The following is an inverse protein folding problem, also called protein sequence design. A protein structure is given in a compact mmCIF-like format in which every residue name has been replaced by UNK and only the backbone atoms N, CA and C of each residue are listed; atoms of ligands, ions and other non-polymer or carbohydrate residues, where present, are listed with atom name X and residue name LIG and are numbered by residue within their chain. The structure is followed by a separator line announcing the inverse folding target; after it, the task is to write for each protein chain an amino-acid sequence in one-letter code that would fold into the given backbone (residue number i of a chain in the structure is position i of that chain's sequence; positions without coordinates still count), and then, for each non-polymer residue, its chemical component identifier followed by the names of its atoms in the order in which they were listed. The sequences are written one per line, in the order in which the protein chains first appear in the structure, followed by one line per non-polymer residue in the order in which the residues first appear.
data_IF_335175965192
#
_entry.id   IF_335175965192
#
_cell.length_a   1.000
_cell.length_b   1.000
_cell.length_c   1.000
_cell.angle_alpha   90.00
_cell.angle_beta   90.00
_cell.angle_gamma   90.00
#
_symmetry.space_group_name_H-M   'P 1'
#
loop_
_entity.id
_entity.type
_entity.pdbx_description
1 polymer ?
#
# COMPACT_ATOMS: atom_id res chain seq x y z
N UNK A 1 0.83 -17.27 -16.10
CA UNK A 1 0.29 -17.31 -14.69
C UNK A 1 1.65 -18.34 -14.28
N UNK A 2 2.51 -17.72 -13.63
CA UNK A 2 3.34 -18.67 -12.36
C UNK A 2 2.01 -19.23 -11.08
N UNK A 3 2.69 -20.82 -11.09
CA UNK A 3 1.65 -21.64 -10.34
C UNK A 3 1.97 -20.64 -8.67
N UNK A 4 0.72 -20.10 -8.32
CA UNK A 4 0.28 -19.39 -6.89
C UNK A 4 0.27 -20.53 -5.80
N UNK A 5 1.29 -20.77 -5.03
CA UNK A 5 0.99 -21.52 -4.19
C UNK A 5 -0.07 -21.20 -3.01
N UNK A 6 -1.64 -21.39 -3.26
CA UNK A 6 -2.39 -20.89 -2.78
C UNK A 6 -3.08 -21.45 -1.65
N UNK A 7 -3.60 -20.82 -0.78
CA UNK A 7 -4.65 -21.63 0.23
C UNK A 7 -6.04 -20.90 0.10
N UNK A 8 -7.13 -22.01 0.48
CA UNK A 8 -8.56 -21.14 0.96
C UNK A 8 -9.26 -20.73 1.98
N UNK A 9 -8.90 -19.22 2.37
CA UNK A 9 -9.45 -19.09 3.79
C UNK A 9 -11.35 -18.07 3.32
N UNK A 10 -11.73 -18.44 4.46
CA UNK A 10 -13.17 -18.08 4.65
C UNK A 10 -13.44 -16.77 5.12
N UNK A 11 -13.44 -16.27 4.08
CA UNK A 11 -13.75 -14.73 4.65
C UNK A 11 -15.14 -14.12 4.39
N UNK A 12 -15.76 -13.82 5.40
CA UNK A 12 -17.55 -13.81 6.14
C UNK A 12 -18.19 -14.82 5.08
N UNK A 13 -18.89 -14.38 3.73
CA UNK A 13 -20.07 -15.62 3.45
C UNK A 13 -19.14 -15.79 1.66
N UNK A 14 -17.52 -15.12 1.39
CA UNK A 14 -16.86 -15.87 0.70
C UNK A 14 -15.68 -16.53 1.30
N UNK A 15 -15.35 -17.26 0.06
CA UNK A 15 -14.03 -18.16 -0.25
C UNK A 15 -13.08 -17.67 -0.65
N UNK A 16 -12.26 -16.67 -0.34
CA UNK A 16 -10.56 -16.35 -0.87
C UNK A 16 -9.70 -17.27 -1.52
N UNK A 17 -8.93 -16.82 -2.21
CA UNK A 17 -7.65 -17.60 -2.36
C UNK A 17 -6.26 -16.44 -1.72
N UNK A 18 -5.08 -17.34 -1.14
CA UNK A 18 -4.40 -16.24 -0.47
C UNK A 18 -3.11 -16.62 -1.53
N UNK A 19 -2.42 -15.98 -1.50
CA UNK A 19 -0.70 -16.51 -2.11
C UNK A 19 -0.04 -16.51 -0.94
N UNK A 20 0.23 -17.65 -0.37
CA UNK A 20 1.21 -18.06 0.61
C UNK A 20 2.49 -17.75 0.16
N UNK A 21 3.17 -17.49 -0.72
CA UNK A 21 4.63 -17.55 -0.85
C UNK A 21 4.79 -15.98 -0.26
N UNK A 22 3.96 -15.09 -1.21
CA UNK A 22 4.40 -13.68 -1.16
C UNK A 22 4.15 -13.19 0.60
N UNK A 23 3.13 -13.82 1.56
CA UNK A 23 2.66 -13.98 2.91
C UNK A 23 3.85 -14.41 3.61
N UNK A 24 4.36 -15.22 3.27
CA UNK A 24 5.78 -16.35 4.19
C UNK A 24 6.74 -15.35 3.87
N UNK A 25 7.01 -14.36 2.87
CA UNK A 25 8.14 -14.00 2.17
C UNK A 25 8.43 -13.29 3.69
N UNK A 26 10.10 -12.37 3.79
CA UNK A 26 10.41 -11.52 4.39
C UNK A 26 10.22 -10.11 3.88
N UNK A 27 8.88 -9.49 2.89
CA UNK A 27 8.82 -8.35 2.85
C UNK A 27 8.43 -7.49 3.69
N UNK A 28 9.45 -6.05 3.16
CA UNK A 28 9.35 -4.94 3.78
C UNK A 28 9.02 -3.76 3.17
N UNK A 29 8.48 -2.90 3.31
CA UNK A 29 8.75 -1.19 2.89
C UNK A 29 9.63 -0.59 3.12
N UNK A 30 10.41 -0.59 2.16
CA UNK A 30 11.68 0.28 1.92
C UNK A 30 11.85 1.66 1.81
N UNK A 31 10.87 2.68 1.64
CA UNK A 31 10.62 3.60 0.86
C UNK A 31 11.50 4.34 2.66
N UNK A 32 11.85 5.28 1.48
CA UNK A 32 13.17 5.99 2.60
C UNK A 32 14.73 5.44 2.65
N UNK A 33 14.42 3.78 2.59
CA UNK A 33 15.60 3.06 2.53
C UNK A 33 15.92 2.19 1.61
N UNK A 34 16.27 2.94 0.17
CA UNK A 34 16.32 2.57 -1.14
C UNK A 34 15.27 2.23 -2.00
N UNK A 35 13.97 2.47 -1.50
CA UNK A 35 13.03 2.06 -2.51
C UNK A 35 13.22 3.35 -3.95
N UNK A 36 12.66 2.65 -5.09
CA UNK A 36 13.37 3.15 -6.61
C UNK A 36 11.57 3.38 -6.85
N UNK A 37 10.97 3.88 -6.46
CA UNK A 37 9.65 4.26 -7.26
C UNK A 37 9.47 3.63 -8.14
N UNK A 38 8.17 3.65 -8.57
CA UNK A 38 7.34 3.00 -9.76
C UNK A 38 6.86 3.45 -11.01
N UNK A 39 8.32 4.80 -11.60
CA UNK A 39 8.49 5.43 -12.42
C UNK A 39 8.69 4.06 -13.50
N UNK A 40 9.00 4.49 -14.84
CA UNK A 40 9.51 3.69 -16.00
C UNK A 40 11.04 3.70 -15.82
N UNK A 41 11.77 4.27 -15.34
CA UNK A 41 12.86 4.20 -14.57
C UNK A 41 13.32 4.63 -13.40
N UNK A 42 14.09 3.34 -12.49
CA UNK A 42 14.20 3.71 -11.17
C UNK A 42 14.77 5.03 -10.95
N UNK A 43 14.47 5.60 -9.87
CA UNK A 43 14.46 6.77 -9.56
C UNK A 43 14.65 6.98 -8.22
N UNK A 44 15.26 6.30 -7.10
CA UNK A 44 15.36 6.45 -5.33
C UNK A 44 15.47 8.18 -4.89
N UNK A 45 16.64 8.99 -5.71
CA UNK A 45 16.48 10.02 -5.71
C UNK A 45 15.33 10.95 -4.75
N UNK A 46 14.61 10.92 -6.27
CA UNK A 46 13.29 11.32 -6.38
C UNK A 46 12.27 10.97 -4.93
N UNK A 47 12.32 10.53 -4.36
CA UNK A 47 11.70 9.74 -2.69
C UNK A 47 10.28 9.75 -3.26
N UNK A 48 9.94 9.45 -4.51
CA UNK A 48 8.82 9.75 -4.91
C UNK A 48 7.31 7.91 -4.59
N UNK A 49 8.51 7.10 -4.71
CA UNK A 49 7.53 5.66 -4.20
C UNK A 49 6.19 5.19 -5.67
N UNK A 50 5.40 5.01 -4.99
CA UNK A 50 4.07 4.73 -5.27
C UNK A 50 3.23 6.28 -5.62
N UNK A 51 3.58 6.61 -5.30
CA UNK A 51 2.98 8.05 -4.78
C UNK A 51 2.83 8.85 -5.94
N UNK A 52 3.64 8.60 -7.10
CA UNK A 52 3.77 9.58 -8.22
C UNK A 52 2.74 9.41 -9.47
N UNK A 53 1.73 8.99 -8.90
CA UNK A 53 0.16 8.70 -9.78
C UNK A 53 -0.95 8.91 -8.82
N UNK A 54 -0.67 9.48 -7.81
CA UNK A 54 -1.65 9.55 -7.09
C UNK A 54 -2.50 8.43 -6.24
N UNK A 55 -3.17 8.38 -5.36
CA UNK A 55 -4.18 7.01 -4.57
C UNK A 55 -5.19 7.35 -5.06
N UNK A 56 -6.10 6.12 -5.77
CA UNK A 56 -7.24 6.12 -5.97
C UNK A 56 -8.22 5.97 -4.80
N UNK A 57 -9.51 6.27 -4.99
CA UNK A 57 -10.45 6.32 -3.89
C UNK A 57 -10.96 5.29 -4.33
N UNK A 58 -11.50 4.37 -3.00
CA UNK A 58 -12.34 3.07 -2.68
C UNK A 58 -13.53 3.45 -3.16
N UNK A 59 -14.22 4.70 -2.83
CA UNK A 59 -15.57 4.95 -2.78
C UNK A 59 -16.10 6.72 -2.14
N UNK A 60 -16.92 7.06 -2.23
CA UNK A 60 -17.29 8.57 -1.89
C UNK A 60 -17.02 8.76 -0.36
N UNK A 61 -17.33 7.80 0.43
CA UNK A 61 -17.24 8.24 1.92
C UNK A 61 -15.62 7.85 2.12
N UNK A 62 -15.03 7.25 1.72
CA UNK A 62 -12.93 7.37 1.42
C UNK A 62 -12.80 8.76 0.65
N UNK A 63 -13.59 8.72 -0.16
CA UNK A 63 -12.78 10.59 -0.91
C UNK A 63 -13.40 11.45 0.26
N UNK A 64 -14.75 11.50 1.22
CA UNK A 64 -14.74 12.54 1.71
C UNK A 64 -13.94 12.77 3.28
N UNK A 65 -13.67 11.23 3.97
CA UNK A 65 -12.65 11.15 5.09
C UNK A 65 -11.69 11.62 4.21
N UNK A 66 -10.84 11.33 3.05
CA UNK A 66 -9.38 12.22 2.83
C UNK A 66 -9.50 13.55 2.78
N UNK A 67 -10.85 13.88 2.10
CA UNK A 67 -11.20 15.82 1.80
C UNK A 67 -10.73 16.35 3.61
N UNK A 68 -11.55 15.69 4.41
CA UNK A 68 -11.50 16.02 5.86
C UNK A 68 -10.45 15.87 6.48
N UNK A 69 -9.50 15.02 6.12
CA UNK A 69 -8.57 14.98 6.90
C UNK A 69 -7.44 15.60 6.71
N UNK A 70 -7.27 16.05 4.80
CA UNK A 70 -6.36 16.57 4.28
C UNK A 70 -6.29 18.31 4.44
N UNK A 71 -7.61 18.34 4.91
CA UNK A 71 -8.09 20.11 5.76
C UNK A 71 -7.56 19.76 7.05
N UNK A 72 -7.37 18.97 8.00
CA UNK A 72 -7.17 19.17 8.97
C UNK A 72 -5.11 19.22 9.96
N UNK A 73 -5.01 18.38 8.71
CA UNK A 73 -3.57 18.74 8.77
C UNK A 73 -2.67 19.85 9.13
N UNK A 74 -1.89 19.80 10.13
CA UNK A 74 -1.46 20.57 9.97
C UNK A 74 -0.02 21.43 9.15
N UNK A 75 -0.01 22.48 8.76
CA UNK A 75 1.88 22.80 8.10
C UNK A 75 2.56 22.47 8.42
N UNK A 76 2.78 21.84 9.62
CA UNK A 76 4.02 21.28 9.96
C UNK A 76 4.26 19.95 9.87
N UNK A 77 3.63 19.17 9.08
CA UNK A 77 3.92 17.87 8.51
C UNK A 77 3.20 17.87 7.04
N UNK A 78 2.78 19.11 6.68
CA UNK A 78 2.02 19.03 5.70
C UNK A 78 3.12 19.79 4.68
N UNK A 79 3.51 19.22 3.66
CA UNK A 79 4.36 21.08 2.87
C UNK A 79 3.66 21.02 1.69
N UNK A 80 2.47 20.83 1.42
CA UNK A 80 1.68 20.84 0.04
C UNK A 80 0.51 22.03 1.21
N UNK A 81 0.09 22.01 2.08
CA UNK A 81 -0.33 22.38 3.00
C UNK A 81 -1.23 24.16 2.69
N UNK A 82 -0.88 24.91 2.19
CA UNK A 82 -1.29 26.16 1.28
C UNK A 82 -2.06 25.72 0.05
N UNK A 83 -1.60 24.82 -0.93
CA UNK A 83 -2.11 24.29 -2.02
C UNK A 83 -3.33 23.39 -1.73
N UNK A 84 -3.33 22.43 -0.86
CA UNK A 84 -4.28 21.48 0.04
C UNK A 84 -5.19 22.16 -0.07
N UNK A 85 -5.49 23.51 0.21
CA UNK A 85 -7.04 24.87 0.59
C UNK A 85 -7.38 24.91 -0.67
N UNK A 86 -7.00 24.31 -1.80
CA UNK A 86 -7.64 24.37 -3.10
C UNK A 86 -8.65 23.14 -3.26
N UNK A 87 -8.35 21.95 -2.54
CA UNK A 87 -8.48 20.47 -2.44
C UNK A 87 -7.47 19.73 -3.03
N UNK A 88 -8.03 18.45 -2.03
CA UNK A 88 -6.91 17.46 -2.15
C UNK A 88 -6.80 16.05 -3.20
N UNK A 89 -8.46 16.32 -3.93
CA UNK A 89 -8.84 15.31 -4.70
C UNK A 89 -8.99 15.44 -6.00
N UNK A 90 -8.85 15.11 -7.23
CA UNK A 90 -9.45 15.43 -8.83
C UNK A 90 -10.70 15.81 -8.61
N UNK A 91 -11.19 16.87 -9.29
CA UNK A 91 -12.30 17.07 -9.86
C UNK A 91 -13.51 16.45 -9.51
N UNK A 92 -13.23 15.30 -10.23
CA UNK A 92 -14.23 14.11 -9.83
C UNK A 92 -14.37 13.38 -8.88
N UNK A 93 -13.69 13.54 -7.41
CA UNK A 93 -13.00 12.98 -6.40
C UNK A 93 -12.73 11.43 -6.25
N UNK A 94 -12.52 11.21 -7.25
CA UNK A 94 -11.91 9.72 -7.81
C UNK A 94 -10.24 9.04 -7.34
N UNK A 95 -9.69 9.92 -7.11
CA UNK A 95 -8.10 10.05 -7.15
C UNK A 95 -7.48 11.18 -5.88
N UNK A 96 -6.24 11.45 -5.29
CA UNK A 96 -5.80 12.42 -4.82
C UNK A 96 -4.78 13.36 -6.03
N UNK A 97 -5.16 14.48 -5.79
CA UNK A 97 -4.38 14.81 -6.90
C UNK A 97 -2.89 15.15 -6.96
N UNK A 98 -2.60 15.28 -8.15
CA UNK A 98 -1.00 15.76 -8.48
C UNK A 98 -0.34 17.22 -7.88
N UNK A 99 0.44 17.56 -7.02
CA UNK A 99 1.20 18.96 -6.82
C UNK A 99 2.43 18.52 -7.73
N UNK A 100 2.51 18.91 -8.76
CA UNK A 100 3.83 18.73 -9.67
C UNK A 100 3.36 17.26 -10.18
N UNK A 101 4.46 16.83 -10.17
CA UNK A 101 4.55 15.41 -10.39
C UNK A 101 4.48 13.88 -9.32
N UNK A 102 3.76 14.31 -8.51
CA UNK A 102 3.66 13.88 -6.91
C UNK A 102 2.39 14.12 -6.67
N UNK A 103 1.39 12.45 -5.66
CA UNK A 103 0.56 12.53 -4.70
C UNK A 103 0.63 14.16 -4.02
N UNK A 104 -0.44 15.25 -3.60
CA UNK A 104 -0.03 16.16 -2.84
C UNK A 104 0.31 16.34 -1.49
N UNK A 105 -0.15 14.63 -0.64
CA UNK A 105 0.13 14.36 0.38
C UNK A 105 1.62 14.20 0.02
N UNK A 106 2.61 14.02 -0.59
CA UNK A 106 4.30 13.76 -0.55
C UNK A 106 4.67 15.01 -0.11
N UNK A 107 5.41 15.00 0.66
CA UNK A 107 6.50 16.10 1.27
C UNK A 107 7.76 15.42 0.64
N UNK A 108 8.76 16.49 0.16
CA UNK A 108 10.15 16.44 -0.63
C UNK A 108 10.92 15.52 0.67
N UNK A 109 12.39 14.87 0.02
CA UNK A 109 12.87 14.12 0.93
C UNK A 109 13.61 15.45 1.89
N UNK A 110 14.02 16.64 1.33
CA UNK A 110 14.69 17.60 2.30
C UNK A 110 13.43 18.87 3.36
N UNK A 111 12.14 18.01 3.25
CA UNK A 111 11.10 18.87 3.75
C UNK A 111 11.40 18.97 5.36
N UNK A 112 11.39 20.01 6.24
CA UNK A 112 11.69 20.25 7.63
C UNK A 112 10.94 19.28 8.65
N UNK A 113 9.74 19.05 8.48
CA UNK A 113 8.32 18.34 8.90
C UNK A 113 8.49 16.64 8.38
N UNK A 114 9.74 16.51 7.95
CA UNK A 114 9.68 14.96 7.74
C UNK A 114 9.25 14.67 5.76
N UNK A 115 10.26 13.75 5.50
CA UNK A 115 9.76 13.46 3.96
C UNK A 115 8.87 12.39 4.14
N UNK A 116 8.03 12.24 3.12
CA UNK A 116 7.35 11.14 2.49
C UNK A 116 5.86 11.48 3.11
N UNK A 117 4.73 10.61 3.47
CA UNK A 117 3.53 10.53 3.01
C UNK A 117 3.19 11.60 4.81
N UNK A 118 2.21 12.84 4.28
CA UNK A 118 1.64 14.04 5.62
C UNK A 118 1.33 13.44 6.14
N UNK A 119 -0.12 12.83 5.98
CA UNK A 119 -0.93 11.68 6.46
C UNK A 119 -0.38 10.65 7.14
N UNK A 120 0.96 9.75 6.70
CA UNK A 120 1.42 8.89 7.72
C UNK A 120 1.99 9.66 8.68
N UNK A 121 2.59 10.83 8.89
CA UNK A 121 3.37 11.54 9.56
C UNK A 121 2.36 12.19 11.02
N UNK A 122 1.52 12.66 10.26
CA UNK A 122 0.53 13.10 11.36
C UNK A 122 -0.23 12.28 11.98
N UNK A 123 -0.79 10.99 11.50
CA UNK A 123 -1.21 9.78 12.29
C UNK A 123 -0.10 9.25 13.24
N UNK A 124 1.02 9.21 12.72
CA UNK A 124 2.02 8.78 13.91
C UNK A 124 2.10 10.05 15.11
N UNK A 125 2.39 11.36 14.69
CA UNK A 125 2.41 12.50 15.56
C UNK A 125 1.45 12.81 16.57
N UNK A 126 0.38 12.03 16.52
CA UNK A 126 -1.03 12.26 16.72
C UNK A 126 -1.37 10.59 18.12
N UNK A 127 -0.42 9.63 17.87
CA UNK A 127 -0.10 8.27 18.01
C UNK A 127 -1.03 7.32 17.49
N UNK A 128 -1.73 7.71 16.29
CA UNK A 128 -2.98 7.36 15.87
C UNK A 128 -1.62 6.17 14.72
N UNK A 129 -2.94 4.58 14.21
CA UNK A 129 -3.14 4.10 13.31
C UNK A 129 -2.68 4.75 11.33
N UNK A 130 -1.22 4.95 11.13
CA UNK A 130 -1.41 5.39 9.60
C UNK A 130 -2.40 4.51 8.73
N UNK A 131 -2.79 3.81 8.80
CA UNK A 131 -4.01 2.74 8.45
C UNK A 131 -5.41 3.79 8.25
N UNK A 132 -5.45 3.99 9.27
CA UNK A 132 -6.72 5.12 9.34
C UNK A 132 -6.67 6.47 8.87
N UNK A 133 -5.85 7.11 8.36
CA UNK A 133 -5.30 8.24 7.57
C UNK A 133 -5.54 8.18 6.19
N UNK A 134 -4.83 7.01 5.70
CA UNK A 134 -4.44 6.74 4.60
C UNK A 134 -5.39 6.45 3.72
N UNK A 135 -5.57 6.91 2.15
CA UNK A 135 -7.08 5.90 1.38
C UNK A 135 -6.24 4.29 1.10
N UNK A 136 -7.37 3.70 1.04
CA UNK A 136 -7.34 2.48 1.31
C UNK A 136 -5.92 1.55 0.51
N UNK A 137 -6.13 2.17 -0.85
CA UNK A 137 -4.35 1.54 -1.50
C UNK A 137 -3.81 1.85 -1.35
N UNK A 138 -3.47 3.05 -0.40
CA UNK A 138 -2.18 3.35 0.13
C UNK A 138 -1.56 2.60 0.97
N UNK A 139 -2.38 2.18 1.97
CA UNK A 139 -2.21 1.58 3.32
C UNK A 139 -2.27 -0.17 3.03
N UNK A 140 -2.87 -0.79 2.21
CA UNK A 140 -3.23 -1.90 1.13
C UNK A 140 -1.79 -2.22 0.48
N UNK A 141 -1.00 -1.29 -0.22
CA UNK A 141 0.16 -1.78 -0.66
C UNK A 141 1.45 -2.57 0.73
N UNK A 142 1.86 -3.40 0.25
CA UNK A 142 1.54 -4.67 -1.15
C UNK A 142 0.95 -5.40 -1.30
N UNK A 143 0.15 -5.20 -0.59
CA UNK A 143 -1.43 -6.39 -0.47
C UNK A 143 -2.88 -5.37 -1.63
N UNK A 144 -3.15 -6.90 -2.42
CA UNK A 144 -3.92 -6.60 -3.46
C UNK A 144 -4.81 -7.50 -3.29
N UNK A 145 -6.60 -7.02 -3.17
CA UNK A 145 -7.21 -7.80 -3.30
C UNK A 145 -7.70 -8.36 -4.77
N UNK A 146 -7.74 -9.07 -5.80
CA UNK A 146 -8.22 -9.11 -7.01
C UNK A 146 -9.41 -9.45 -6.89
N UNK A 147 -10.36 -8.94 -7.43
CA UNK A 147 -12.28 -8.95 -7.69
C UNK A 147 -12.43 -9.40 -8.74
N UNK A 148 -11.23 -8.89 -9.45
CA UNK A 148 -11.48 -9.35 -11.05
C UNK A 148 -12.28 -11.18 -11.04
N UNK A 149 -11.37 -11.92 -10.92
CA UNK A 149 -11.90 -13.19 -10.56
C UNK A 149 -13.16 -13.98 -9.88
N UNK A 150 -13.66 -14.83 -10.73
CA UNK A 150 -14.49 -15.49 -10.15
C UNK A 150 -14.56 -15.86 -8.50
N UNK A 151 -13.41 -15.83 -7.94
CA UNK A 151 -13.14 -15.69 -6.30
C UNK A 151 -12.30 -14.74 -6.27
N UNK A 152 -12.29 -13.98 -5.38
CA UNK A 152 -11.12 -13.33 -4.89
C UNK A 152 -10.02 -13.90 -4.67
N UNK A 153 -9.08 -12.79 -4.80
CA UNK A 153 -7.81 -13.17 -4.70
C UNK A 153 -6.59 -12.20 -3.98
N UNK A 154 -6.62 -12.68 -2.51
CA UNK A 154 -5.30 -11.70 -1.94
C UNK A 154 -3.69 -12.04 -2.49
N UNK A 155 -2.89 -11.23 -3.28
CA UNK A 155 -1.91 -11.50 -3.21
C UNK A 155 -1.16 -10.11 -3.85
N UNK A 156 0.21 -10.16 -3.82
CA UNK A 156 0.94 -9.04 -3.87
C UNK A 156 0.48 -7.73 -5.28
N UNK A 157 1.11 -7.03 -4.99
CA UNK A 157 1.08 -5.88 -6.59
C UNK A 157 2.22 -6.37 -7.17
N UNK A 158 2.24 -6.12 -8.44
CA UNK A 158 2.88 -6.52 -9.38
C UNK A 158 2.96 -5.13 -10.30
N UNK A 159 4.10 -5.16 -11.28
CA UNK A 159 4.24 -4.47 -12.23
C UNK A 159 2.62 -4.50 -12.90
N UNK A 160 2.30 -5.25 -13.51
CA UNK A 160 1.11 -5.70 -14.40
C UNK A 160 -0.01 -4.82 -13.91
N UNK A 161 -0.11 -4.48 -12.61
CA UNK A 161 -1.27 -4.17 -11.58
C UNK A 161 -1.41 -2.71 -12.19
N UNK A 162 -0.60 -2.06 -12.72
CA UNK A 162 -0.39 -0.57 -13.24
C UNK A 162 -0.27 0.12 -14.63
N UNK A 163 -1.34 1.31 -15.22
CA UNK A 163 -1.47 1.44 -16.11
C UNK A 163 -1.84 0.61 -17.13
N UNK A 164 -1.28 0.53 -18.32
CA UNK A 164 -1.83 -0.64 -19.28
C UNK A 164 -1.15 -1.78 -19.11
N UNK A 165 -0.50 -2.37 -18.15
CA UNK A 165 -0.55 -3.87 -17.92
C UNK A 165 1.30 -3.60 -17.77
N UNK A 166 1.59 -3.02 -17.37
CA UNK A 166 2.95 -2.92 -16.31
C UNK A 166 4.32 -1.98 -17.38
N UNK A 167 4.18 -2.14 -18.90
CA UNK A 167 5.35 -1.86 -19.02
C UNK A 167 5.82 -0.52 -19.26
N UNK A 168 4.80 0.14 -18.21
CA UNK A 168 5.45 1.80 -18.01
C UNK A 168 6.51 2.01 -17.02
N UNK A 169 6.35 0.48 -15.78
CA UNK A 169 7.17 0.92 -14.40
C UNK A 169 8.06 -0.51 -14.81
N UNK A 170 9.48 0.63 -14.33
CA UNK A 170 10.57 -0.50 -14.41
C UNK A 170 10.89 -1.40 -12.88
N UNK A 171 9.86 -0.77 -12.02
CA UNK A 171 10.23 -1.69 -10.78
C UNK A 171 9.45 -1.65 -9.97
N UNK A 172 8.74 -2.74 -8.85
CA UNK A 172 7.96 -2.71 -8.42
C UNK A 172 8.59 -3.55 -6.70
N UNK A 173 8.15 -2.65 -5.48
CA UNK A 173 8.93 -3.80 -4.36
C UNK A 173 8.62 -4.86 -4.13
N UNK A 174 7.64 -5.24 -4.53
CA UNK A 174 6.83 -6.79 -4.07
C UNK A 174 7.04 -7.22 -5.02
N UNK A 175 8.03 -7.11 -6.30
CA UNK A 175 8.27 -8.29 -7.18
C UNK A 175 9.91 -8.63 -6.81
N UNK A 176 10.09 -10.14 -5.58
CA UNK A 176 11.48 -10.23 -5.57
C UNK A 176 12.77 -10.58 -6.45
N UNK A 177 12.42 -10.95 -7.69
CA UNK A 177 13.49 -10.84 -8.59
C UNK A 177 13.94 -9.87 -8.93
N UNK A 178 12.73 -8.62 -8.84
CA UNK A 178 13.73 -7.38 -9.43
C UNK A 178 13.95 -6.12 -8.12
N UNK A 179 13.03 -6.43 -6.81
CA UNK A 179 13.50 -5.98 -5.85
C UNK A 179 13.65 -6.65 -4.60
N UNK A 180 14.83 -7.30 -4.72
CA UNK A 180 15.37 -7.83 -3.66
C UNK A 180 15.74 -7.20 -2.12
N UNK A 181 16.28 -6.19 -2.43
CA UNK A 181 16.29 -5.38 -1.15
C UNK A 181 14.92 -5.23 -0.42
N UNK A 182 13.84 -5.37 -1.08
CA UNK A 182 12.58 -5.69 -0.35
C UNK A 182 12.39 -6.61 0.70
N UNK A 183 13.00 -7.82 0.15
CA UNK A 183 13.03 -8.74 0.91
C UNK A 183 13.93 -9.53 2.17
N UNK A 184 13.96 -8.29 3.02
CA UNK A 184 15.18 -8.11 3.67
C UNK A 184 14.49 -8.16 4.95
N UNK A 185 13.26 -8.23 5.16
CA UNK A 185 12.37 -8.19 6.38
C UNK A 185 12.97 -9.37 7.92
N UNK A 186 12.82 -8.67 9.32
CA UNK A 186 13.14 -10.10 10.04
C UNK A 186 11.87 -10.93 10.08
N UNK A 187 10.46 -10.41 9.99
CA UNK A 187 9.58 -10.74 10.32
C UNK A 187 8.67 -11.08 9.05
N UNK A 188 8.30 -12.35 8.64
CA UNK A 188 7.09 -12.81 7.38
C UNK A 188 6.38 -11.70 7.41
N UNK A 189 5.61 -11.73 5.99
CA UNK A 189 4.61 -10.34 5.81
C UNK A 189 3.00 -10.81 6.90
N UNK A 190 2.96 -12.13 6.78
CA UNK A 190 1.81 -12.23 7.64
C UNK A 190 2.02 -11.82 9.21
N UNK A 191 3.29 -11.52 9.43
CA UNK A 191 3.39 -10.96 10.68
C UNK A 191 3.47 -9.44 11.09
N UNK A 192 3.98 -9.25 10.01
CA UNK A 192 4.38 -7.73 10.00
C UNK A 192 3.61 -7.23 9.22
N UNK A 193 2.44 -7.68 8.69
CA UNK A 193 0.84 -6.77 7.98
C UNK A 193 0.11 -7.56 8.81
N UNK A 194 0.12 -7.38 10.39
CA UNK A 194 -1.40 -8.39 10.75
C UNK A 194 -2.76 -7.12 10.53
N UNK A 195 -1.71 -6.03 10.98
CA UNK A 195 -3.28 -4.85 10.71
C UNK A 195 -3.85 -4.62 9.77
N UNK A 196 -3.14 -4.74 8.89
CA UNK A 196 -3.59 -4.92 7.59
C UNK A 196 -4.43 -5.75 6.95
N UNK A 197 -3.92 -6.90 7.24
CA UNK A 197 -4.47 -8.15 7.21
C UNK A 197 -5.53 -8.70 7.49
N UNK A 198 -5.65 -7.99 8.98
CA UNK A 198 -7.14 -7.94 10.53
C UNK A 198 -7.71 -7.26 9.14
N UNK A 199 -7.60 -5.82 8.90
CA UNK A 199 -8.93 -5.05 8.12
C UNK A 199 -8.88 -5.16 6.48
N UNK A 200 -8.44 -6.30 6.25
CA UNK A 200 -8.84 -6.76 4.72
C UNK A 200 -9.38 -8.26 4.84
N UNK A 201 -9.87 -8.84 5.81
CA UNK A 201 -10.19 -10.03 6.28
C UNK A 201 -10.96 -10.58 7.47
N UNK A 202 -10.90 -9.48 8.47
CA UNK A 202 -10.97 -9.51 9.62
C UNK A 202 -10.55 -10.12 10.49
N UNK A 203 -10.43 -10.01 11.79
CA UNK A 203 -10.32 -10.53 12.41
C UNK A 203 -10.34 -12.21 12.81
N UNK A 204 -10.95 -13.17 12.49
CA UNK A 204 -11.83 -14.55 12.69
C UNK A 204 -10.43 -15.29 11.27
N UNK A 205 -10.90 -14.52 10.06
CA UNK A 205 -9.87 -15.23 8.87
C UNK A 205 -8.48 -14.97 9.18
N UNK A 206 -8.51 -13.80 9.48
CA UNK A 206 -6.72 -13.50 10.11
C UNK A 206 -6.05 -14.79 11.10
N UNK A 207 -6.86 -14.77 12.11
CA UNK A 207 -6.28 -16.06 13.13
C UNK A 207 -6.45 -17.36 12.42
N UNK A 208 -7.31 -17.50 11.64
CA UNK A 208 -7.27 -18.56 10.80
C UNK A 208 -5.96 -18.75 9.89
N UNK A 209 -5.73 -17.67 9.30
CA UNK A 209 -4.77 -17.39 8.23
C UNK A 209 -3.71 -17.75 8.80
N UNK A 210 -3.51 -16.88 9.97
CA UNK A 210 -1.90 -17.16 10.89
C UNK A 210 -1.78 -18.13 11.81
N UNK A 211 -2.71 -18.96 11.95
CA UNK A 211 -2.49 -20.13 12.31
C UNK A 211 -2.05 -21.20 10.87
N UNK A 212 -2.74 -21.60 10.30
CA UNK A 212 -2.14 -21.88 8.55
C UNK A 212 -0.76 -21.62 8.25
N UNK A 213 -0.26 -20.54 8.31
CA UNK A 213 0.69 -19.72 7.94
C UNK A 213 2.18 -20.21 9.04
N UNK A 214 1.81 -20.59 9.68
CA UNK A 214 2.64 -20.84 11.07
C UNK A 214 3.17 -22.38 11.25
N UNK A 215 1.96 -22.85 10.71
CA UNK A 215 2.44 -24.64 10.41
C UNK A 215 3.64 -25.38 9.57
N UNK A 216 4.46 -25.85 10.40
CA UNK A 216 5.30 -26.34 8.90
C UNK A 216 4.92 -26.85 7.88
N UNK A 217 5.21 -26.82 6.25
CA UNK A 217 4.53 -27.81 5.56
C UNK A 217 4.93 -29.25 5.86
N UNK A 218 3.77 -30.24 6.75
CA UNK A 218 3.59 -31.33 6.04
C UNK A 218 3.83 -32.23 5.21
N UNK A 219 4.96 -32.09 4.33
CA UNK A 219 5.23 -33.02 3.25
C UNK A 219 4.62 -34.35 3.34
N UNK A 220 3.15 -34.63 2.84
CA UNK A 220 2.88 -35.61 3.04
C UNK A 220 3.33 -36.34 1.56
#
# INVERSE_FOLDING_TARGET
MKHLNTIRLNVDEEVWLIDTEFLKSSWQCVWGNGCKGIHSKPDPAAGLGCCSVGAQMLDTDEAMLITAIGKSLPSEYFQNYLAARDGVLTADNTATRLEGNACIFLNHPDFVGGAGCALHLAAISEGERPMDYKPSVCWQLPLKVDRSDVQPILRPWSRSDWGDGGDSIGWCCSEKAEAPESFTGEQPVFISLAAELTALVGEIAYAELAEQLTKPETNL
#
